data_IF_976976780529
#
_entry.id   IF_976976780529
#
_cell.length_a   1.000
_cell.length_b   1.000
_cell.length_c   1.000
_cell.angle_alpha   90.00
_cell.angle_beta   90.00
_cell.angle_gamma   90.00
#
_symmetry.space_group_name_H-M   'P 1'
#
loop_
_entity.id
_entity.type
_entity.pdbx_description
1 polymer ?
#
# COMPACT_ATOMS: atom_id res chain seq x y z
N UNK A 1 21.68 6.21 -19.43
CA UNK A 1 21.32 7.88 -18.68
C UNK A 1 19.92 7.70 -18.61
N UNK A 2 19.24 7.77 -19.51
CA UNK A 2 17.86 7.97 -19.26
C UNK A 2 16.43 7.33 -18.37
N UNK A 3 16.92 5.88 -18.27
CA UNK A 3 16.02 5.16 -17.49
C UNK A 3 16.47 5.50 -16.15
N UNK A 4 17.70 5.79 -15.18
CA UNK A 4 17.71 6.46 -13.86
C UNK A 4 16.94 7.92 -13.63
N UNK A 5 16.86 9.03 -14.53
CA UNK A 5 15.82 10.03 -14.34
C UNK A 5 14.93 9.81 -14.69
N UNK A 6 13.94 8.92 -15.00
CA UNK A 6 12.64 8.61 -14.90
C UNK A 6 12.44 7.70 -13.83
N UNK A 7 13.20 7.28 -12.94
CA UNK A 7 12.43 6.25 -11.49
C UNK A 7 12.97 7.25 -10.48
N UNK A 8 13.78 8.44 -10.79
CA UNK A 8 13.82 9.96 -9.33
C UNK A 8 12.33 10.94 -9.10
N UNK A 9 11.65 10.50 -10.57
CA UNK A 9 10.42 11.40 -9.88
C UNK A 9 9.39 10.61 -9.50
N UNK A 10 8.86 11.00 -7.87
CA UNK A 10 8.55 10.67 -6.66
C UNK A 10 6.85 10.18 -7.13
N UNK A 11 6.42 10.68 -8.35
CA UNK A 11 5.20 10.14 -9.07
C UNK A 11 5.50 9.40 -9.79
N UNK A 12 6.55 8.71 -10.46
CA UNK A 12 7.32 7.60 -11.04
C UNK A 12 7.09 6.48 -9.79
N UNK A 13 7.79 6.39 -8.81
CA UNK A 13 7.66 5.56 -7.36
C UNK A 13 6.42 5.23 -7.18
N UNK A 14 6.17 6.40 -6.90
CA UNK A 14 4.31 5.99 -6.43
C UNK A 14 3.22 5.22 -6.97
N UNK A 15 3.24 5.74 -8.66
CA UNK A 15 2.96 4.87 -9.62
C UNK A 15 3.47 3.00 -9.68
N UNK A 16 4.53 2.71 -9.62
CA UNK A 16 4.93 1.74 -9.60
C UNK A 16 4.66 1.09 -8.20
N UNK A 17 4.85 2.10 -7.29
CA UNK A 17 4.30 1.01 -5.84
C UNK A 17 3.05 1.14 -5.39
N UNK A 18 2.12 1.18 -6.28
CA UNK A 18 0.51 1.08 -6.35
C UNK A 18 0.30 0.27 -7.50
N UNK A 19 1.47 0.29 -8.33
CA UNK A 19 0.93 -1.35 -9.35
C UNK A 19 1.66 -2.38 -8.63
N UNK A 20 2.71 -2.66 -7.59
CA UNK A 20 2.94 -3.85 -7.25
C UNK A 20 2.08 -4.34 -6.22
N UNK A 21 1.40 -3.01 -5.25
CA UNK A 21 0.38 -3.59 -4.51
C UNK A 21 -0.67 -4.45 -5.32
N UNK A 22 -1.38 -3.83 -6.62
CA UNK A 22 -1.93 -4.13 -7.48
C UNK A 22 -2.15 -5.44 -7.73
N UNK A 23 -0.51 -6.01 -7.79
CA UNK A 23 -0.05 -7.07 -8.41
C UNK A 23 -0.24 -7.99 -7.33
N UNK A 24 0.26 -8.11 -6.16
CA UNK A 24 0.15 -8.71 -5.18
C UNK A 24 -1.37 -8.69 -4.46
N UNK A 25 -2.43 -7.97 -4.56
CA UNK A 25 -3.85 -7.72 -4.74
C UNK A 25 -3.96 -9.25 -5.60
N UNK A 26 -4.28 -9.17 -6.62
CA UNK A 26 -4.27 -10.38 -7.66
C UNK A 26 -3.29 -11.91 -6.95
N UNK A 27 -2.21 -11.63 -7.23
CA UNK A 27 -1.77 -12.78 -6.06
C UNK A 27 -2.46 -13.24 -4.72
N UNK A 28 -2.78 -12.69 -4.21
CA UNK A 28 -3.73 -12.85 -2.52
C UNK A 28 -4.97 -13.57 -2.73
N UNK A 29 -5.34 -12.89 -3.93
CA UNK A 29 -6.76 -13.51 -4.57
C UNK A 29 -6.65 -14.94 -4.75
N UNK A 30 -5.77 -14.73 -5.95
CA UNK A 30 -5.52 -16.29 -6.69
C UNK A 30 -5.25 -17.42 -6.07
N UNK A 31 -4.31 -16.93 -4.87
CA UNK A 31 -3.84 -18.18 -3.81
C UNK A 31 -4.71 -18.49 -2.61
N UNK A 32 -6.21 -17.86 -2.98
CA UNK A 32 -6.75 -17.53 -1.67
C UNK A 32 -6.05 -17.67 0.04
N UNK A 33 -5.24 -16.83 -0.27
CA UNK A 33 -4.27 -16.64 1.12
C UNK A 33 -5.84 -15.70 2.51
N UNK A 34 -5.20 -16.65 3.21
CA UNK A 34 -6.55 -15.94 4.23
C UNK A 34 -6.25 -15.05 5.09
N UNK A 35 -7.23 -13.66 4.88
CA UNK A 35 -7.39 -12.73 4.74
C UNK A 35 -6.64 -11.91 5.98
N UNK A 36 -6.02 -12.19 6.85
CA UNK A 36 -5.43 -12.24 7.97
C UNK A 36 -3.74 -11.84 7.24
N UNK A 37 -3.39 -12.81 6.59
CA UNK A 37 -2.21 -13.29 5.93
C UNK A 37 -2.10 -11.68 4.55
N UNK A 38 -3.13 -11.21 3.82
CA UNK A 38 -3.26 -10.45 2.72
C UNK A 38 -3.32 -9.17 3.48
N UNK A 39 -4.14 -8.77 4.51
CA UNK A 39 -3.78 -7.60 5.17
C UNK A 39 -2.35 -7.87 5.84
N UNK A 40 -2.05 -8.59 6.43
CA UNK A 40 -0.79 -8.87 6.95
C UNK A 40 0.47 -8.17 5.40
N UNK A 41 0.63 -9.18 4.76
CA UNK A 41 1.30 -8.54 3.36
C UNK A 41 1.01 -7.46 2.63
N UNK A 42 -0.24 -7.07 1.93
CA UNK A 42 -0.29 -5.34 1.49
C UNK A 42 0.07 -4.10 2.68
N UNK A 43 -0.26 -4.12 4.06
CA UNK A 43 0.63 -3.75 4.84
C UNK A 43 2.03 -3.39 4.63
N UNK A 44 2.46 -4.67 5.58
CA UNK A 44 3.91 -4.68 4.77
C UNK A 44 4.84 -3.98 3.96
N UNK A 45 3.79 -4.56 2.39
CA UNK A 45 4.38 -3.75 1.29
C UNK A 45 4.34 -2.24 1.23
N UNK A 46 2.90 -1.63 2.00
CA UNK A 46 2.69 -0.41 1.89
C UNK A 46 3.76 0.03 2.41
N UNK A 47 3.96 -0.50 3.77
CA UNK A 47 5.13 0.39 4.69
C UNK A 47 6.46 0.58 3.96
N UNK A 48 7.04 -0.35 3.44
CA UNK A 48 8.24 -0.83 2.70
C UNK A 48 8.57 0.31 1.41
N UNK A 49 7.72 0.41 0.73
CA UNK A 49 7.43 0.65 -0.55
C UNK A 49 7.71 2.47 -0.08
N UNK A 50 6.49 2.70 0.59
CA UNK A 50 6.59 4.42 1.54
C UNK A 50 7.94 4.94 1.95
N UNK A 51 8.96 4.27 2.29
CA UNK A 51 10.01 4.74 2.56
C UNK A 51 10.66 5.62 1.30
N UNK A 52 10.61 5.65 -0.25
CA UNK A 52 11.01 6.28 -0.94
C UNK A 52 9.87 7.55 -1.46
N UNK A 53 8.70 7.68 -0.34
CA UNK A 53 7.86 8.44 -1.28
C UNK A 53 7.85 10.33 -0.53
N UNK A 54 7.55 11.04 -0.50
CA UNK A 54 7.05 12.38 0.36
C UNK A 54 5.84 12.02 0.82
N UNK A 55 5.36 12.99 1.79
CA UNK A 55 4.11 12.73 2.72
C UNK A 55 2.80 12.19 2.17
N UNK A 56 2.60 13.29 0.91
CA UNK A 56 1.59 12.97 0.21
C UNK A 56 1.16 11.72 -0.33
N UNK A 57 2.38 11.52 -1.31
CA UNK A 57 2.27 10.23 -2.13
C UNK A 57 2.34 9.03 -1.03
N UNK A 58 3.41 9.05 0.07
CA UNK A 58 2.68 7.68 0.81
C UNK A 58 1.56 7.76 1.83
N UNK A 59 0.72 8.39 1.83
CA UNK A 59 -0.06 8.90 2.26
C UNK A 59 -1.66 8.04 1.35
N UNK A 60 -1.45 8.47 -0.03
CA UNK A 60 -2.17 7.85 -1.04
C UNK A 60 -1.97 6.59 -1.76
N UNK A 61 -0.38 6.05 -1.25
CA UNK A 61 -0.26 4.87 -0.76
C UNK A 61 -0.58 3.64 0.39
N UNK A 62 -0.96 4.67 1.18
CA UNK A 62 -0.99 3.79 2.25
C UNK A 62 -3.07 3.61 2.10
N UNK A 63 -3.60 4.65 1.62
CA UNK A 63 -5.21 4.63 1.01
C UNK A 63 -5.13 3.65 0.17
N UNK A 64 -4.49 3.37 -1.00
CA UNK A 64 -4.63 2.04 -1.78
C UNK A 64 -4.51 1.09 -1.24
N UNK A 65 -3.26 0.85 -0.32
CA UNK A 65 -3.19 -0.42 0.43
C UNK A 65 -4.57 -0.92 1.12
N UNK A 66 -5.03 0.28 2.10
CA UNK A 66 -5.93 -0.26 2.87
C UNK A 66 -7.05 -0.63 2.02
N UNK A 67 -7.45 0.18 0.97
CA UNK A 67 -8.48 -0.33 -0.32
C UNK A 67 -8.42 -0.96 -1.00
N UNK A 68 -7.34 -1.89 -1.29
CA UNK A 68 -7.13 -3.39 -1.68
C UNK A 68 -7.02 -4.66 -0.58
N UNK A 69 -6.65 -4.44 0.71
CA UNK A 69 -6.33 -5.17 2.13
C UNK A 69 -8.50 -5.30 2.55
N UNK A 70 -8.88 -4.29 2.49
CA UNK A 70 -10.31 -4.35 2.42
C UNK A 70 -11.03 -4.89 1.41
N UNK A 71 -11.01 -4.52 0.48
CA UNK A 71 -11.80 -5.05 -0.46
C UNK A 71 -11.35 -6.37 -1.19
N UNK A 72 -10.12 -6.80 -1.08
CA UNK A 72 -10.11 -8.32 -1.69
C UNK A 72 -9.05 -9.67 -0.96
N UNK A 73 -8.59 -9.10 0.30
CA UNK A 73 -8.22 -9.64 1.35
C UNK A 73 -9.15 -10.05 2.26
N UNK A 74 -10.30 -9.02 2.56
CA UNK A 74 -11.49 -9.54 3.56
C UNK A 74 -12.90 -9.78 2.84
N UNK A 75 -13.14 -8.80 1.81
CA UNK A 75 -14.56 -8.88 1.61
C UNK A 75 -14.54 -9.27 0.07
N UNK A 76 -13.15 -9.85 -0.24
CA UNK A 76 -12.66 -10.81 -1.72
C UNK A 76 -13.58 -10.35 -3.05
N UNK A 77 -14.50 -9.39 -3.03
CA UNK A 77 -15.22 -8.99 -4.49
C UNK A 77 -14.83 -7.28 -4.64
N UNK A 78 -13.87 -7.14 -4.41
CA UNK A 78 -13.45 -5.61 -4.30
C UNK A 78 -14.58 -4.24 -3.63
N UNK A 79 -15.64 -4.85 -2.63
CA UNK A 79 -16.29 -4.12 -1.87
C UNK A 79 -15.66 -3.79 -0.31
N UNK A 80 -15.64 -2.13 -0.49
CA UNK A 80 -14.69 -0.96 0.56
C UNK A 80 -15.79 -1.14 1.96
N UNK A 81 -15.48 -1.54 2.84
CA UNK A 81 -16.06 -1.07 4.03
C UNK A 81 -15.50 -0.26 4.89
N UNK A 82 -17.24 0.28 5.72
CA UNK A 82 -16.41 1.51 6.65
C UNK A 82 -16.76 1.08 8.32
N UNK A 83 -16.40 0.16 8.29
CA UNK A 83 -17.50 -0.81 9.41
C UNK A 83 -15.52 0.10 10.15
N UNK A 84 -16.11 -0.22 11.74
CA UNK A 84 -15.29 0.09 12.73
C UNK A 84 -13.63 -0.55 12.55
N UNK A 85 -13.55 -1.72 12.06
CA UNK A 85 -12.41 -2.36 11.95
C UNK A 85 -11.53 -1.97 10.60
N UNK A 86 -12.49 -1.75 9.79
CA UNK A 86 -12.48 -1.34 8.28
C UNK A 86 -11.53 -0.03 8.49
N UNK A 87 -12.08 1.13 9.14
CA UNK A 87 -11.38 2.33 9.47
C UNK A 87 -10.05 2.04 10.38
N UNK A 88 -10.22 1.17 11.47
CA UNK A 88 -8.90 1.06 12.63
C UNK A 88 -7.75 0.46 11.23
N UNK A 89 -8.35 -0.52 10.21
CA UNK A 89 -7.35 -0.98 9.22
C UNK A 89 -6.97 0.12 8.74
N UNK A 90 -7.41 0.84 8.17
CA UNK A 90 -7.42 2.13 7.19
C UNK A 90 -6.34 3.36 7.63
N UNK A 91 -6.21 3.53 9.25
CA UNK A 91 -5.71 3.89 10.31
C UNK A 91 -4.26 3.74 10.13
N UNK A 92 -4.17 2.61 10.63
CA UNK A 92 -2.72 1.34 10.76
C UNK A 92 -2.04 1.43 9.60
N UNK A 93 -2.99 1.61 8.13
CA UNK A 93 -2.19 1.45 6.65
C UNK A 93 -1.69 3.11 6.41
N UNK A 94 -2.46 4.02 6.74
CA UNK A 94 -2.03 5.05 6.34
C UNK A 94 -0.98 5.81 7.77
N UNK A 95 -1.09 5.26 8.86
CA UNK A 95 -0.15 5.64 9.82
C UNK A 95 1.36 5.25 9.56
N UNK A 96 1.50 3.57 8.96
CA UNK A 96 2.43 2.99 8.68
C UNK A 96 3.30 3.93 7.18
N UNK A 97 2.44 4.03 6.42
CA UNK A 97 3.20 5.04 5.55
C UNK A 97 3.49 6.12 5.53
N UNK A 98 2.97 6.71 6.59
CA UNK A 98 3.64 7.97 7.04
C UNK A 98 4.60 8.19 8.10
N UNK A 99 4.77 7.15 8.91
CA UNK A 99 5.93 6.59 9.67
C UNK A 99 6.77 6.01 8.76
N UNK A 100 7.10 5.19 7.69
CA UNK A 100 8.19 4.83 7.40
C UNK A 100 8.91 6.03 6.39
N UNK A 101 8.24 6.53 5.37
CA UNK A 101 8.41 7.86 4.42
C UNK A 101 9.06 8.59 5.46
N UNK A 102 9.05 8.83 6.80
CA UNK A 102 10.24 10.07 7.10
C UNK A 102 11.27 8.80 7.54
N UNK A 103 11.10 7.56 7.34
CA UNK A 103 12.68 7.20 7.26
C UNK A 103 13.42 7.25 6.33
N UNK A 104 12.72 7.46 5.15
CA UNK A 104 14.02 7.78 3.72
C UNK A 104 14.11 9.26 3.84
N UNK A 105 13.71 10.14 4.44
CA UNK A 105 14.04 11.96 4.31
C UNK A 105 15.20 12.01 5.00
N UNK A 106 15.99 10.89 5.85
CA UNK A 106 17.14 11.52 6.85
C UNK A 106 17.95 11.23 6.33
N UNK A 107 18.45 10.48 4.89
CA UNK A 107 19.44 9.73 3.61
C UNK A 107 19.54 10.97 3.33
#
# INVERSE_FOLDING_TARGET
MGQQLMTDEVGVRFGMGAGAQFLLTGLVVATQLPGEWGVALLLLVTALLSVWLDEPHALGLGVAGWAFATGFAVNTLGVLTFAPYDLARLGVFVAAAALTCRLGGTA
#
